data_IF_497984754316
#
_entry.id   IF_497984754316
#
_cell.length_a   1.000
_cell.length_b   1.000
_cell.length_c   1.000
_cell.angle_alpha   90.00
_cell.angle_beta   90.00
_cell.angle_gamma   90.00
#
_symmetry.space_group_name_H-M   'P 1'
#
loop_
_entity.id
_entity.type
_entity.pdbx_description
1 polymer ?
#
# COMPACT_ATOMS: atom_id res chain seq x y z
N UNK A 1 -3.21 19.05 0.44
CA UNK A 1 -3.27 17.89 -0.52
C UNK A 1 -2.50 16.68 0.95
N UNK A 2 -2.75 15.53 0.72
CA UNK A 2 -2.65 14.89 1.61
C UNK A 2 -2.18 13.67 1.06
N UNK A 3 -1.18 12.52 1.72
CA UNK A 3 -1.28 11.26 1.21
C UNK A 3 -0.89 10.06 2.15
N UNK A 4 -1.45 9.25 1.98
CA UNK A 4 -1.40 7.98 2.94
C UNK A 4 -0.17 7.27 2.15
N UNK A 5 0.64 6.80 3.24
CA UNK A 5 1.39 5.76 3.16
C UNK A 5 1.34 4.68 3.79
N UNK A 6 0.92 3.22 3.42
CA UNK A 6 0.42 2.09 3.42
C UNK A 6 1.65 1.60 3.96
N UNK A 7 2.15 1.35 5.05
CA UNK A 7 3.16 -0.18 5.24
C UNK A 7 2.55 -1.59 5.48
N UNK A 8 2.90 -2.23 4.57
CA UNK A 8 2.07 -3.64 4.62
C UNK A 8 3.30 -5.07 5.30
N UNK A 9 4.44 -4.53 6.00
CA UNK A 9 5.31 -4.65 6.43
C UNK A 9 4.93 -4.97 7.97
N UNK A 10 5.28 -6.47 8.72
CA UNK A 10 4.96 -6.65 9.97
C UNK A 10 5.50 -6.17 10.75
N UNK A 11 7.33 -5.55 10.53
CA UNK A 11 7.93 -4.51 11.13
C UNK A 11 7.69 -3.10 10.67
N UNK A 12 7.27 -2.24 12.30
CA UNK A 12 6.92 -1.26 12.24
C UNK A 12 7.74 -0.16 11.86
N UNK A 13 9.36 -0.65 12.12
CA UNK A 13 10.40 0.20 11.85
C UNK A 13 11.47 -0.66 10.62
N UNK A 14 11.37 -1.54 9.86
CA UNK A 14 11.61 -2.25 8.75
C UNK A 14 12.22 -1.70 7.49
N UNK A 15 13.00 -2.47 6.63
CA UNK A 15 13.84 -1.26 4.83
C UNK A 15 12.07 -1.09 4.70
N UNK A 16 11.36 -2.14 4.72
CA UNK A 16 9.82 -1.44 3.81
C UNK A 16 9.41 0.30 4.76
N UNK A 17 9.40 0.44 6.10
CA UNK A 17 9.33 1.51 6.49
C UNK A 17 10.08 2.73 6.31
N UNK A 18 11.47 2.21 6.35
CA UNK A 18 12.87 3.14 6.16
C UNK A 18 12.48 3.51 4.67
N UNK A 19 12.04 2.74 3.48
CA UNK A 19 11.73 3.36 2.61
C UNK A 19 10.55 4.57 1.86
N UNK A 20 9.61 4.47 3.05
CA UNK A 20 8.47 4.67 2.91
C UNK A 20 8.68 6.20 3.72
N UNK A 21 9.54 6.12 4.82
CA UNK A 21 9.99 7.45 5.89
C UNK A 21 10.45 8.63 4.57
N UNK A 22 11.66 8.11 3.71
CA UNK A 22 12.47 8.75 2.93
C UNK A 22 11.28 9.20 1.69
N UNK A 23 10.37 8.70 0.75
CA UNK A 23 9.08 9.36 0.31
C UNK A 23 8.34 10.25 1.46
N UNK A 24 7.98 10.12 2.42
CA UNK A 24 7.40 10.93 3.85
C UNK A 24 8.15 12.11 3.88
N UNK A 25 9.59 12.07 3.91
CA UNK A 25 10.51 13.45 4.08
C UNK A 25 10.60 14.14 2.99
N UNK A 26 10.17 13.45 1.54
CA UNK A 26 10.54 14.25 0.37
C UNK A 26 8.95 15.05 0.10
N UNK A 27 7.86 14.25 0.44
CA UNK A 27 6.43 14.82 0.36
C UNK A 27 6.31 15.87 1.22
N UNK A 28 6.82 15.74 2.54
CA UNK A 28 6.45 16.80 3.36
C UNK A 28 7.25 17.99 3.25
N UNK A 29 8.35 17.97 2.64
CA UNK A 29 9.47 18.95 2.07
C UNK A 29 8.93 20.09 0.86
N UNK A 30 7.71 19.21 0.12
CA UNK A 30 7.14 19.97 -0.72
C UNK A 30 5.46 20.37 -0.38
N UNK A 31 5.58 20.66 0.75
CA UNK A 31 4.44 20.66 1.65
C UNK A 31 3.21 19.76 1.33
N UNK A 32 3.24 18.90 1.31
CA UNK A 32 2.01 17.88 0.88
C UNK A 32 2.24 17.26 2.67
N UNK A 33 0.98 16.78 2.85
CA UNK A 33 0.38 16.24 4.18
C UNK A 33 0.84 15.00 4.07
N UNK A 34 1.12 14.10 5.07
CA UNK A 34 1.36 12.86 5.00
C UNK A 34 0.98 12.35 6.11
N UNK A 35 0.40 10.48 5.87
CA UNK A 35 0.05 9.87 6.99
C UNK A 35 0.37 8.55 6.97
N UNK A 36 1.23 8.03 7.58
CA UNK A 36 1.94 6.46 7.69
C UNK A 36 0.63 5.44 8.25
N UNK A 37 0.25 4.81 7.45
CA UNK A 37 -1.13 3.80 7.76
C UNK A 37 0.19 1.85 8.16
N UNK A 38 -0.06 1.85 9.36
CA UNK A 38 0.36 0.69 9.36
C UNK A 38 -0.09 -0.66 9.38
N UNK A 39 -0.10 -1.58 9.09
CA UNK A 39 -0.87 -2.87 8.84
C UNK A 39 -0.55 -3.74 10.22
N UNK A 40 0.69 -3.55 10.57
CA UNK A 40 0.80 -4.35 11.87
C UNK A 40 1.09 -5.98 11.91
N UNK A 41 0.88 -6.97 12.49
CA UNK A 41 1.13 -8.13 12.69
C UNK A 41 -0.25 -8.75 13.11
N UNK A 42 -1.35 -7.85 13.45
CA UNK A 42 -2.78 -8.70 13.65
C UNK A 42 -3.84 -9.13 12.09
N UNK A 43 -3.84 -10.22 12.32
CA UNK A 43 -4.70 -10.85 10.89
C UNK A 43 -4.80 -10.86 10.02
N UNK A 44 -5.11 -10.03 8.87
CA UNK A 44 -5.86 -9.58 7.84
C UNK A 44 -6.38 -11.03 6.81
N UNK A 45 -7.88 -11.16 7.35
CA UNK A 45 -8.17 -12.29 6.32
C UNK A 45 -8.54 -11.40 4.89
N UNK A 46 -8.69 -12.64 4.03
CA UNK A 46 -8.23 -12.18 2.77
C UNK A 46 -10.15 -12.28 2.08
N UNK A 47 -10.16 -11.65 0.76
CA UNK A 47 -11.73 -11.37 0.24
C UNK A 47 -12.66 -12.69 0.32
N UNK A 48 -13.12 -13.05 0.82
CA UNK A 48 -14.45 -13.85 0.68
C UNK A 48 -15.17 -13.59 -0.07
N UNK A 49 -15.29 -12.75 -1.27
CA UNK A 49 -16.45 -12.70 -2.34
C UNK A 49 -17.85 -12.36 -1.59
N UNK A 50 -18.33 -12.17 -0.57
CA UNK A 50 -19.45 -11.74 -0.66
C UNK A 50 -20.31 -11.14 -0.87
N UNK A 51 -19.76 -9.76 -1.71
CA UNK A 51 -20.56 -8.61 -2.48
C UNK A 51 -21.20 -7.82 -1.43
N UNK A 52 -21.32 -7.58 -0.40
CA UNK A 52 -21.57 -6.98 0.75
C UNK A 52 -21.34 -5.25 0.58
N UNK A 53 -19.61 -5.48 0.15
CA UNK A 53 -19.57 -4.13 0.21
C UNK A 53 -20.02 -3.27 -1.28
N UNK A 54 -20.57 -3.88 -2.12
CA UNK A 54 -21.06 -4.00 -3.17
C UNK A 54 -22.58 -2.87 -3.22
N UNK A 55 -23.01 -3.11 -1.65
CA UNK A 55 -24.28 -2.61 -1.40
C UNK A 55 -24.48 -1.47 -0.38
N UNK A 56 -23.03 -1.95 0.45
CA UNK A 56 -23.10 -1.09 1.96
C UNK A 56 -21.94 -0.39 1.67
N UNK A 57 -20.85 -0.17 1.22
CA UNK A 57 -20.04 0.93 0.41
C UNK A 57 -18.60 0.84 1.83
N UNK A 58 -19.32 -0.45 2.41
CA UNK A 58 -17.71 -0.88 3.33
C UNK A 58 -17.35 -2.18 3.54
N UNK A 59 -16.40 -3.04 3.70
CA UNK A 59 -16.09 -4.50 3.88
C UNK A 59 -17.39 -4.81 4.91
N UNK A 60 -17.52 -6.28 4.85
CA UNK A 60 -18.06 -6.67 5.92
C UNK A 60 -17.38 -7.30 7.23
N UNK A 61 -16.06 -7.38 6.92
CA UNK A 61 -15.28 -7.93 7.76
C UNK A 61 -14.68 -6.32 8.72
N UNK A 62 -15.33 -5.76 9.78
CA UNK A 62 -14.31 -4.22 10.40
C UNK A 62 -13.25 -4.89 10.75
N UNK A 63 -12.46 -4.31 10.36
CA UNK A 63 -10.62 -4.20 10.41
C UNK A 63 -9.93 -3.09 10.44
N UNK A 64 -8.68 -3.13 9.85
CA UNK A 64 -8.00 -2.07 9.08
C UNK A 64 -8.46 -2.13 8.05
N UNK A 65 -8.73 -2.28 7.31
CA UNK A 65 -9.36 -2.21 5.75
C UNK A 65 -10.73 -1.02 5.81
N UNK A 66 -11.30 -1.56 6.69
CA UNK A 66 -12.32 -0.42 6.86
C UNK A 66 -11.64 0.87 7.52
N UNK A 67 -10.80 0.64 8.70
CA UNK A 67 -10.02 2.09 8.65
C UNK A 67 -9.10 2.68 7.64
N UNK A 68 -8.59 1.98 6.97
CA UNK A 68 -7.92 2.77 5.62
C UNK A 68 -8.94 3.44 4.81
N UNK A 69 -9.99 2.70 4.46
CA UNK A 69 -11.19 3.19 3.42
C UNK A 69 -11.80 4.04 3.75
N UNK A 70 -11.82 4.09 5.08
CA UNK A 70 -12.71 5.52 5.77
C UNK A 70 -11.63 6.86 5.62
N UNK A 71 -10.32 6.32 5.71
CA UNK A 71 -9.44 7.42 5.73
C UNK A 71 -9.11 7.92 4.18
N UNK A 72 -9.14 6.72 3.27
CA UNK A 72 -8.85 7.23 1.59
C UNK A 72 -9.71 7.82 0.84
N UNK A 73 -10.97 8.31 1.59
CA UNK A 73 -11.69 9.37 1.51
C UNK A 73 -11.49 10.71 1.07
N UNK A 74 -10.68 11.42 2.24
CA UNK A 74 -10.09 12.31 1.92
C UNK A 74 -8.45 12.17 1.93
N UNK A 75 -7.83 11.64 1.36
CA UNK A 75 -6.57 11.16 0.99
C UNK A 75 -6.78 11.85 -0.64
N UNK A 76 -5.41 12.29 -0.69
CA UNK A 76 -5.36 13.03 -2.64
C UNK A 76 -4.94 12.20 -3.23
N UNK A 77 -3.71 11.34 -2.84
CA UNK A 77 -2.68 10.02 -3.28
C UNK A 77 -2.55 9.13 -2.17
N UNK A 78 -1.79 8.11 -2.94
CA UNK A 78 -1.20 6.93 -1.90
C UNK A 78 0.10 6.30 -2.43
N UNK A 79 0.55 5.71 -1.30
CA UNK A 79 1.90 4.90 -1.35
C UNK A 79 1.85 3.93 -0.92
N UNK A 80 1.71 2.65 -1.42
CA UNK A 80 1.51 1.20 -0.87
C UNK A 80 2.80 0.35 -0.99
N UNK A 81 3.92 0.28 0.44
CA UNK A 81 5.04 -0.66 0.72
C UNK A 81 4.78 -1.92 1.16
N UNK A 82 5.61 -2.65 0.40
CA UNK A 82 5.45 -4.00 1.03
C UNK A 82 7.25 -4.38 0.85
N UNK A 83 7.48 -5.58 2.13
CA UNK A 83 8.50 -6.39 1.62
C UNK A 83 8.04 -7.61 0.96
N UNK A 84 9.28 -8.01 0.03
CA UNK A 84 9.03 -9.58 -1.15
C UNK A 84 8.70 -10.44 0.10
N UNK A 85 7.81 -11.37 -0.41
CA UNK A 85 7.70 -12.62 0.53
C UNK A 85 7.35 -13.74 -0.71
N UNK A 86 8.21 -14.77 -1.12
CA UNK A 86 7.88 -15.88 -2.17
C UNK A 86 8.07 -14.76 -3.57
N UNK A 87 8.61 -14.05 -4.20
CA UNK A 87 8.15 -13.58 -5.00
C UNK A 87 7.01 -12.65 -5.62
N UNK A 88 6.43 -12.72 -4.10
CA UNK A 88 5.31 -11.15 -4.00
C UNK A 88 4.96 -10.44 -3.12
N UNK A 89 4.44 -9.23 -3.10
CA UNK A 89 4.19 -8.89 -2.01
C UNK A 89 3.60 -9.74 -0.27
N UNK A 90 3.76 -9.75 0.82
CA UNK A 90 3.40 -10.15 1.77
C UNK A 90 2.26 -10.49 1.79
N UNK A 91 1.66 -11.69 2.47
CA UNK A 91 0.32 -11.81 2.89
C UNK A 91 -0.81 -11.25 3.15
N UNK A 92 -0.44 -10.52 4.75
CA UNK A 92 -0.88 -9.12 4.92
C UNK A 92 -1.28 -8.28 4.09
N UNK A 93 -0.72 -7.76 3.03
CA UNK A 93 -0.50 -6.62 2.32
C UNK A 93 -1.47 -7.17 0.94
N UNK A 94 -1.55 -8.16 0.39
CA UNK A 94 -2.02 -8.62 -0.48
C UNK A 94 -3.61 -8.81 0.07
N UNK A 95 -3.80 -9.64 0.77
CA UNK A 95 -5.29 -9.67 1.54
C UNK A 95 -5.95 -7.67 1.69
N UNK A 96 -5.19 -7.19 2.31
CA UNK A 96 -5.74 -5.66 2.95
C UNK A 96 -5.86 -4.96 1.42
N UNK A 97 -4.87 -5.30 0.59
CA UNK A 97 -5.14 -4.66 -1.14
C UNK A 97 -6.45 -5.41 -1.72
N UNK A 98 -7.06 -6.67 -1.75
CA UNK A 98 -8.13 -7.10 -2.15
C UNK A 98 -9.28 -6.66 -1.59
N UNK A 99 -9.49 -6.71 -0.45
CA UNK A 99 -10.39 -6.05 0.33
C UNK A 99 -10.71 -4.46 0.07
N UNK A 100 -9.21 -3.93 0.32
CA UNK A 100 -9.48 -2.19 0.42
C UNK A 100 -9.82 -1.74 -1.41
N UNK A 101 -9.59 -2.03 -2.06
CA UNK A 101 -9.91 -1.93 -3.46
C UNK A 101 -11.34 -2.53 -4.11
N UNK A 102 -11.86 -3.50 -3.55
CA UNK A 102 -13.61 -3.86 -3.67
C UNK A 102 -13.74 -2.64 -2.55
N UNK A 103 -13.84 -2.41 -1.55
CA UNK A 103 -14.91 -1.81 -0.59
C UNK A 103 -14.78 -0.10 -0.75
N UNK A 104 -13.71 0.26 -0.92
CA UNK A 104 -12.90 1.83 -0.75
C UNK A 104 -12.88 1.97 -2.85
N UNK A 105 -13.41 1.78 -3.33
CA UNK A 105 -13.13 1.49 -4.98
C UNK A 105 -13.01 3.02 -5.40
N UNK A 106 -14.51 3.77 -5.12
CA UNK A 106 -14.40 4.92 -5.09
C UNK A 106 -13.67 6.01 -4.32
N UNK A 107 -13.25 5.61 -3.46
CA UNK A 107 -12.18 6.54 -2.45
C UNK A 107 -10.85 6.26 -3.25
N UNK A 108 -10.84 5.55 -4.20
CA UNK A 108 -9.54 6.05 -4.53
C UNK A 108 -9.40 5.81 -6.26
N UNK A 109 -10.12 5.65 -6.81
CA UNK A 109 -10.59 6.03 -8.13
C UNK A 109 -9.83 7.44 -8.46
N UNK A 110 -8.92 7.73 -9.67
CA UNK A 110 -8.80 8.66 -10.08
C UNK A 110 -7.53 9.54 -9.46
N UNK A 111 -6.76 8.67 -7.98
CA UNK A 111 -6.17 9.01 -7.38
C UNK A 111 -4.65 8.67 -7.88
N UNK A 112 -3.58 9.80 -7.75
CA UNK A 112 -1.92 9.01 -7.47
C UNK A 112 -1.73 7.74 -6.73
N UNK A 113 -1.17 7.32 -7.30
CA UNK A 113 -0.52 5.73 -6.10
C UNK A 113 0.56 5.19 -6.78
N UNK A 114 1.49 5.05 -5.84
CA UNK A 114 2.99 4.30 -6.30
C UNK A 114 2.89 3.19 -5.47
N UNK A 115 3.47 2.31 -5.66
CA UNK A 115 4.75 1.04 -4.91
C UNK A 115 5.83 1.23 -4.52
N UNK A 116 6.41 0.58 -3.77
CA UNK A 116 7.22 0.58 -2.70
C UNK A 116 7.94 -0.32 -2.30
N UNK A 117 8.57 -1.50 -2.62
CA UNK A 117 9.04 -2.54 -2.34
C UNK A 117 10.33 -2.52 -1.56
N UNK A 118 10.60 -3.44 -0.78
CA UNK A 118 11.40 -4.03 -0.22
C UNK A 118 11.81 -5.38 -0.40
N UNK A 119 13.19 -5.69 -0.70
CA UNK A 119 13.42 -7.24 -0.54
C UNK A 119 15.05 -6.90 -0.61
N UNK A 120 15.25 -8.42 0.29
CA UNK A 120 16.59 -9.12 0.47
C UNK A 120 17.24 -9.19 -0.71
N UNK A 121 17.00 -9.94 -1.93
CA UNK A 121 17.76 -10.30 -2.76
C UNK A 121 17.02 -10.19 -4.04
N UNK A 122 15.65 -11.11 -4.28
CA UNK A 122 15.17 -11.09 -5.66
C UNK A 122 13.33 -11.00 -5.58
N UNK A 123 12.95 -10.80 -6.78
CA UNK A 123 10.91 -11.53 -6.67
C UNK A 123 10.66 -9.54 -6.00
N UNK A 124 11.68 -8.48 -6.13
CA UNK A 124 10.88 -7.51 -6.06
C UNK A 124 10.04 -6.61 -7.80
N UNK A 125 10.41 -7.04 -8.80
CA UNK A 125 9.79 -6.72 -9.85
C UNK A 125 8.90 -7.71 -9.86
N UNK A 126 8.40 -9.04 -9.75
CA UNK A 126 7.41 -9.55 -10.16
C UNK A 126 6.32 -9.17 -8.88
N UNK A 127 6.88 -8.51 -7.72
CA UNK A 127 5.62 -7.99 -6.80
C UNK A 127 5.60 -6.48 -7.32
N UNK A 128 6.58 -5.89 -7.71
CA UNK A 128 6.19 -4.59 -8.27
C UNK A 128 4.94 -4.41 -9.38
N UNK A 129 4.73 -5.27 -10.15
CA UNK A 129 4.53 -5.44 -10.89
C UNK A 129 3.05 -5.88 -10.49
N UNK A 130 2.76 -6.68 -9.72
CA UNK A 130 1.55 -7.04 -8.80
C UNK A 130 0.71 -6.04 -8.43
N UNK A 131 1.52 -5.50 -7.34
CA UNK A 131 0.71 -3.92 -6.87
C UNK A 131 0.25 -2.81 -8.16
N UNK A 132 1.08 -2.64 -9.31
CA UNK A 132 0.49 -2.28 -10.35
C UNK A 132 -0.80 -1.90 -10.37
N UNK A 133 -0.83 -3.39 -11.25
CA UNK A 133 -2.01 -4.44 -11.49
C UNK A 133 -3.33 -3.51 -10.83
N UNK A 134 -3.55 -3.34 -9.78
CA UNK A 134 -4.12 -3.18 -8.80
C UNK A 134 -4.70 -1.51 -9.47
N UNK A 135 -3.75 -0.69 -9.13
CA UNK A 135 -3.40 0.58 -9.61
C UNK A 135 -4.12 1.12 -10.88
N UNK A 136 -3.71 0.00 -11.96
CA UNK A 136 -4.14 0.22 -13.34
C UNK A 136 -5.27 -0.12 -13.42
N UNK A 137 -6.35 -1.63 -12.90
CA UNK A 137 -7.67 -1.56 -12.85
C UNK A 137 -8.64 -0.82 -12.08
N UNK A 138 -7.91 0.21 -11.18
CA UNK A 138 -8.63 1.15 -10.65
C UNK A 138 -8.82 2.53 -11.42
N UNK A 139 -7.72 2.47 -12.62
CA UNK A 139 -7.93 3.81 -12.89
C UNK A 139 -6.96 5.06 -12.31
N UNK A 140 -6.01 4.63 -11.05
CA UNK A 140 -5.54 5.18 -10.78
C UNK A 140 -4.15 5.66 -11.09
N UNK A 141 -3.41 6.81 -11.62
CA UNK A 141 -2.33 7.38 -12.30
C UNK A 141 -1.43 6.38 -11.59
N UNK A 142 -0.21 5.52 -12.10
CA UNK A 142 0.50 5.22 -11.44
C UNK A 142 1.91 6.17 -11.48
N UNK A 143 2.64 6.90 -10.16
CA UNK A 143 3.69 7.51 -9.96
C UNK A 143 4.84 6.67 -10.21
N UNK A 144 5.84 7.07 -11.17
CA UNK A 144 7.09 6.66 -11.36
C UNK A 144 8.12 7.45 -10.70
N UNK A 145 9.40 6.53 -10.55
CA UNK A 145 10.42 7.70 -10.47
C UNK A 145 11.33 7.08 -11.38
N UNK A 146 12.61 8.16 -11.25
CA UNK A 146 13.54 7.71 -12.35
C UNK A 146 13.90 5.89 -12.74
N UNK A 147 13.77 4.75 -11.49
CA UNK A 147 13.53 3.73 -12.01
C UNK A 147 12.34 3.16 -11.09
N UNK A 148 12.37 2.05 -11.23
CA UNK A 148 11.14 1.22 -10.17
C UNK A 148 11.17 2.02 -8.90
N UNK A 149 10.51 1.69 -7.76
CA UNK A 149 10.61 2.19 -6.62
C UNK A 149 11.11 1.20 -5.47
N UNK A 150 12.19 0.03 -5.73
CA UNK A 150 12.73 -1.01 -5.15
C UNK A 150 14.06 -0.50 -4.34
N UNK A 151 13.91 -0.89 -3.13
CA UNK A 151 15.11 -1.23 -2.26
C UNK A 151 15.42 -2.76 -1.81
N UNK A 152 16.65 -2.73 -1.47
CA UNK A 152 17.44 -3.71 -0.98
C UNK A 152 17.69 -3.74 -0.08
N UNK A 153 17.79 -4.77 1.00
CA UNK A 153 18.19 -4.57 2.52
C UNK A 153 17.50 -5.65 3.28
N UNK A 154 18.22 -6.44 4.36
CA UNK A 154 17.75 -7.28 5.02
C UNK A 154 17.65 -6.37 6.40
N UNK A 155 17.96 -5.10 6.96
CA UNK A 155 18.08 -4.69 7.97
C UNK A 155 17.66 -3.04 7.18
N UNK A 156 17.01 -1.92 8.41
CA UNK A 156 16.86 -0.59 8.29
C UNK A 156 17.88 0.18 7.71
N UNK A 157 19.21 -0.27 8.11
CA UNK A 157 20.58 0.42 7.88
C UNK A 157 20.85 0.03 6.23
N UNK A 158 20.95 -1.44 5.67
CA UNK A 158 21.21 -1.39 4.08
C UNK A 158 19.97 -0.65 3.23
N UNK A 159 19.04 0.19 3.69
CA UNK A 159 18.47 1.07 2.52
C UNK A 159 18.53 2.62 2.61
#
# INVERSE_FOLDING_TARGET
MKVILVNGSPHAEGCTYTALKEVEKALNADGVETELFQLGTAPISGCIGCGVCRRQGKCFIDDKVNEFTAKAASADGFVFGTPVHYASACGAMTSFMDRAFYSGGKSLWFKPAAAVVSCRRAGSTATFDMMNKYFTISSMPVVSSTYWNEVHGSKPEDV
#
